data_IF_795421120399
#
_entry.id   IF_795421120399
#
_cell.length_a   1.000
_cell.length_b   1.000
_cell.length_c   1.000
_cell.angle_alpha   90.00
_cell.angle_beta   90.00
_cell.angle_gamma   90.00
#
_symmetry.space_group_name_H-M   'P 1'
#
loop_
_entity.id
_entity.type
_entity.pdbx_description
1 polymer ?
#
# COMPACT_ATOMS: atom_id res chain seq x y z
N UNK A 1 2.09 -6.50 -13.58
CA UNK A 1 1.41 -5.88 -13.90
C UNK A 1 0.57 -6.66 -14.88
N UNK A 2 -0.63 -7.08 -14.72
CA UNK A 2 -1.77 -8.21 -15.78
C UNK A 2 -1.28 -7.44 -16.72
N UNK A 3 -1.86 -6.36 -16.70
CA UNK A 3 -1.81 -5.94 -18.73
C UNK A 3 -0.77 -6.05 -19.39
N UNK A 4 0.59 -5.67 -19.06
CA UNK A 4 1.82 -5.23 -19.31
C UNK A 4 2.19 -6.80 -19.60
N UNK A 5 1.67 -7.87 -18.89
CA UNK A 5 2.07 -9.34 -19.39
C UNK A 5 1.21 -10.02 -20.54
N UNK A 6 -0.18 -9.32 -20.27
CA UNK A 6 -1.16 -9.91 -21.15
C UNK A 6 -0.54 -9.20 -22.69
N UNK A 7 -0.01 -8.24 -22.72
CA UNK A 7 0.06 -7.58 -23.56
C UNK A 7 1.48 -7.90 -24.67
N UNK A 8 2.61 -9.09 -23.74
CA UNK A 8 4.04 -9.45 -24.11
C UNK A 8 3.70 -10.11 -25.22
N UNK A 9 4.70 -10.34 -26.72
CA UNK A 9 5.08 -11.37 -26.73
C UNK A 9 5.94 -12.74 -26.71
N UNK A 10 6.42 -12.07 -25.50
CA UNK A 10 7.00 -13.96 -24.72
C UNK A 10 7.05 -13.44 -23.28
N UNK A 11 6.28 -14.20 -22.55
CA UNK A 11 6.54 -14.46 -21.08
C UNK A 11 7.47 -15.90 -20.75
N UNK A 12 8.31 -14.98 -19.65
CA UNK A 12 8.73 -16.50 -18.62
C UNK A 12 8.41 -15.96 -17.31
N UNK A 13 7.91 -17.25 -17.06
CA UNK A 13 7.74 -17.67 -15.44
C UNK A 13 8.14 -18.05 -14.54
N UNK A 14 9.04 -17.57 -13.72
CA UNK A 14 9.67 -18.24 -12.60
C UNK A 14 9.20 -18.61 -11.11
N UNK A 15 9.23 -19.66 -10.81
CA UNK A 15 8.64 -20.33 -9.61
C UNK A 15 9.46 -21.75 -9.35
N UNK A 16 8.63 -22.60 -8.46
CA UNK A 16 7.19 -22.66 -8.12
C UNK A 16 6.98 -21.35 -7.14
N UNK A 17 8.08 -21.38 -6.29
CA UNK A 17 8.20 -20.53 -4.97
C UNK A 17 9.01 -19.82 -4.97
N UNK A 18 9.21 -18.99 -3.59
CA UNK A 18 10.21 -18.18 -3.76
C UNK A 18 11.45 -18.39 -2.94
N UNK A 19 13.13 -17.99 -2.76
CA UNK A 19 14.38 -17.96 -2.37
C UNK A 19 14.58 -19.18 -2.52
N UNK A 20 14.98 -20.46 -1.60
CA UNK A 20 15.28 -21.71 -1.80
C UNK A 20 14.27 -22.79 -2.50
N UNK A 21 12.79 -22.23 -2.87
CA UNK A 21 12.19 -23.04 -3.59
C UNK A 21 11.40 -22.57 -4.78
N UNK A 22 12.98 -21.71 -5.31
CA UNK A 22 12.46 -20.90 -6.62
C UNK A 22 13.70 -21.05 -7.61
N UNK A 23 13.24 -20.22 -8.28
CA UNK A 23 14.60 -20.64 -9.31
C UNK A 23 14.42 -21.38 -10.94
N UNK A 24 13.38 -22.00 -11.08
CA UNK A 24 13.32 -22.78 -12.11
C UNK A 24 12.34 -21.90 -12.71
N UNK A 25 12.43 -22.26 -14.10
CA UNK A 25 11.65 -21.91 -15.36
C UNK A 25 9.65 -23.16 -15.33
N UNK A 26 8.83 -22.07 -14.78
CA UNK A 26 7.58 -23.32 -14.19
C UNK A 26 6.78 -22.93 -15.80
N UNK A 27 7.16 -22.04 -16.38
CA UNK A 27 6.67 -21.90 -17.75
C UNK A 27 7.02 -20.63 -18.53
N UNK A 28 7.26 -21.22 -20.16
CA UNK A 28 7.60 -20.00 -21.08
C UNK A 28 6.99 -20.49 -22.12
N UNK A 29 6.82 -19.30 -22.99
CA UNK A 29 6.00 -18.81 -24.31
C UNK A 29 4.81 -17.78 -24.42
N UNK A 30 3.95 -17.67 -25.29
CA UNK A 30 3.12 -16.50 -25.54
C UNK A 30 2.21 -16.82 -24.00
N UNK A 31 1.68 -15.44 -23.77
CA UNK A 31 0.53 -15.32 -22.58
C UNK A 31 -0.55 -16.05 -22.21
N UNK A 32 -1.28 -16.48 -23.45
CA UNK A 32 -2.12 -17.88 -23.34
C UNK A 32 -1.39 -19.25 -23.13
N UNK A 33 -0.40 -18.92 -23.42
CA UNK A 33 0.41 -20.74 -23.04
C UNK A 33 1.01 -20.32 -21.43
N UNK A 34 1.15 -19.46 -20.93
CA UNK A 34 1.23 -19.42 -19.56
C UNK A 34 -0.10 -19.35 -19.07
N UNK A 35 -1.25 -18.81 -19.02
CA UNK A 35 -2.90 -19.04 -18.94
C UNK A 35 -3.23 -20.22 -18.70
N UNK A 36 -2.92 -21.18 -19.85
CA UNK A 36 -3.09 -22.68 -19.65
C UNK A 36 -2.24 -23.98 -19.15
N UNK A 37 -1.35 -23.62 -18.63
CA UNK A 37 -0.38 -23.99 -17.47
C UNK A 37 -0.81 -24.36 -16.35
N UNK A 38 -1.25 -25.09 -15.54
CA UNK A 38 -2.14 -25.42 -14.25
C UNK A 38 -0.64 -25.15 -13.20
N UNK A 39 0.28 -25.39 -13.70
CA UNK A 39 1.90 -25.43 -12.88
C UNK A 39 1.94 -23.68 -12.56
N UNK A 40 1.63 -23.12 -13.65
CA UNK A 40 1.77 -21.85 -13.01
C UNK A 40 0.64 -20.76 -12.69
N UNK A 41 1.67 -20.42 -11.01
CA UNK A 41 0.78 -19.80 -10.53
C UNK A 41 0.06 -18.25 -11.04
N UNK A 42 1.22 -17.43 -11.85
CA UNK A 42 0.84 -16.67 -12.49
C UNK A 42 -0.21 -16.85 -13.47
N UNK A 43 -0.11 -17.64 -14.12
CA UNK A 43 -1.23 -18.87 -15.13
C UNK A 43 -2.33 -18.63 -14.06
N UNK A 44 -2.57 -18.90 -13.28
CA UNK A 44 -3.83 -19.63 -12.66
C UNK A 44 -4.38 -17.72 -12.06
N UNK A 45 -3.83 -16.64 -12.06
CA UNK A 45 -4.07 -15.72 -11.89
C UNK A 45 -4.95 -15.24 -12.78
N UNK A 46 -3.82 -15.08 -13.82
CA UNK A 46 -4.47 -14.53 -15.20
C UNK A 46 -5.86 -15.10 -15.84
N UNK A 47 -5.92 -16.30 -15.40
CA UNK A 47 -6.89 -16.97 -15.82
C UNK A 47 -8.28 -16.84 -15.23
N UNK A 48 -8.29 -16.52 -13.86
CA UNK A 48 -9.16 -16.50 -12.54
C UNK A 48 -9.32 -17.56 -11.70
N UNK A 49 -8.71 -18.99 -12.42
CA UNK A 49 -8.80 -20.00 -11.26
C UNK A 49 -8.59 -19.33 -9.76
N UNK A 50 -7.43 -18.74 -9.60
CA UNK A 50 -6.83 -17.83 -8.75
C UNK A 50 -7.46 -16.30 -8.57
N UNK A 51 -8.27 -16.04 -7.57
CA UNK A 51 -7.96 -14.96 -7.11
C UNK A 51 -8.26 -14.41 -5.94
N UNK A 52 -8.35 -12.93 -5.77
CA UNK A 52 -8.45 -12.83 -4.52
C UNK A 52 -9.85 -12.13 -4.05
N UNK A 53 -10.73 -13.08 -3.52
CA UNK A 53 -12.17 -13.08 -3.30
C UNK A 53 -12.29 -11.41 -3.13
N UNK A 54 -13.43 -10.43 -3.45
CA UNK A 54 -14.18 -9.34 -2.83
C UNK A 54 -15.23 -9.70 -2.30
N UNK A 55 -15.23 -9.84 -0.68
CA UNK A 55 -16.53 -9.76 0.02
C UNK A 55 -18.08 -9.68 -0.92
N UNK A 56 -18.50 -10.16 -0.69
CA UNK A 56 -20.19 -9.55 -1.59
C UNK A 56 -20.78 -8.58 -0.44
N UNK A 57 -20.67 -9.08 0.87
CA UNK A 57 -21.12 -7.68 1.35
C UNK A 57 -20.11 -6.83 2.16
N UNK A 58 -20.35 -5.90 2.08
CA UNK A 58 -19.60 -4.27 1.89
C UNK A 58 -20.39 -4.21 3.29
N UNK A 59 -19.10 -3.28 4.19
CA UNK A 59 -19.36 -2.99 5.42
C UNK A 59 -19.58 -1.64 4.92
N UNK A 60 -21.14 -1.16 5.98
CA UNK A 60 -21.56 -0.09 5.24
C UNK A 60 -21.23 1.29 6.25
N UNK A 61 -20.85 2.22 5.66
CA UNK A 61 -20.64 3.43 6.44
C UNK A 61 -20.77 3.91 7.10
N UNK A 62 -20.80 4.24 8.53
CA UNK A 62 -21.24 5.31 9.48
C UNK A 62 -20.97 6.53 9.64
N UNK A 63 -22.17 7.62 9.65
CA UNK A 63 -21.53 8.74 9.12
C UNK A 63 -21.47 9.21 10.60
N UNK A 64 -21.19 8.67 11.77
CA UNK A 64 -20.83 9.40 12.95
C UNK A 64 -19.22 9.18 12.80
N UNK A 65 -18.91 7.93 12.28
CA UNK A 65 -17.22 7.93 11.86
C UNK A 65 -16.86 8.38 10.60
N UNK A 66 -16.06 9.34 11.00
CA UNK A 66 -15.38 10.16 9.69
C UNK A 66 -14.60 11.24 10.06
N UNK A 67 -13.17 10.92 9.31
CA UNK A 67 -12.58 11.88 9.32
C UNK A 67 -12.51 12.82 8.36
N UNK A 68 -12.42 13.67 8.52
CA UNK A 68 -13.11 15.22 7.50
C UNK A 68 -11.39 16.04 7.47
N UNK A 69 -11.23 16.47 6.63
CA UNK A 69 -10.02 17.44 6.37
C UNK A 69 -11.06 18.35 5.33
N UNK A 70 -10.74 19.56 5.93
CA UNK A 70 -11.14 20.93 5.78
C UNK A 70 -10.15 21.89 5.13
N UNK A 71 -10.57 22.51 3.36
CA UNK A 71 -9.21 23.14 3.31
C UNK A 71 -8.26 22.81 2.42
N UNK A 72 -7.98 21.65 2.12
CA UNK A 72 -6.42 21.27 2.18
C UNK A 72 -6.16 21.93 1.18
N UNK A 73 -4.34 22.99 0.93
CA UNK A 73 -4.06 23.70 0.35
C UNK A 73 -3.04 23.07 0.14
N UNK A 74 -2.38 21.95 0.65
CA UNK A 74 -0.68 21.99 0.57
C UNK A 74 -0.46 21.92 -1.09
N UNK A 75 0.95 21.88 -1.35
CA UNK A 75 1.01 22.02 -3.04
C UNK A 75 0.56 22.65 -4.21
N UNK A 76 -0.69 21.44 -4.85
CA UNK A 76 -1.56 21.86 -5.74
C UNK A 76 -2.84 21.62 -5.58
N UNK A 77 -2.74 21.43 -4.10
CA UNK A 77 -3.94 21.13 -3.70
C UNK A 77 -5.09 22.66 -3.61
N UNK A 78 -6.15 22.52 -3.99
CA UNK A 78 -7.34 23.98 -4.27
C UNK A 78 -8.16 23.69 -3.54
N UNK A 79 -7.67 24.15 -2.22
CA UNK A 79 -8.62 24.06 -0.96
C UNK A 79 -9.77 23.24 -0.92
N UNK A 80 -9.38 21.63 -0.81
CA UNK A 80 -10.36 20.69 -1.07
C UNK A 80 -10.97 20.07 0.06
N UNK A 81 -11.72 20.21 0.21
CA UNK A 81 -12.20 19.13 1.71
C UNK A 81 -12.92 17.70 0.65
N UNK A 82 -12.53 16.98 2.28
CA UNK A 82 -12.45 15.06 1.94
C UNK A 82 -13.00 14.91 3.16
N UNK A 83 -13.46 13.91 2.95
CA UNK A 83 -14.16 13.04 3.93
C UNK A 83 -14.01 11.45 3.67
N UNK A 84 -13.05 10.66 4.87
CA UNK A 84 -12.68 9.38 4.97
C UNK A 84 -13.76 8.16 5.85
N UNK A 85 -14.06 7.99 5.49
CA UNK A 85 -15.04 6.57 6.64
C UNK A 85 -14.24 6.41 7.00
N UNK A 86 -14.93 6.07 8.44
CA UNK A 86 -13.24 5.23 9.46
C UNK A 86 -14.03 4.00 9.29
N UNK A 87 -12.97 2.69 9.55
CA UNK A 87 -13.29 1.55 9.54
C UNK A 87 -13.63 1.03 8.16
N UNK A 88 -12.95 1.48 6.84
CA UNK A 88 -13.42 1.36 5.84
C UNK A 88 -11.81 1.22 4.80
N UNK A 89 -11.37 0.26 4.14
CA UNK A 89 -10.63 0.37 3.41
C UNK A 89 -10.83 1.32 2.14
N UNK A 90 -10.67 2.64 1.90
CA UNK A 90 -10.51 3.73 1.19
C UNK A 90 -9.16 3.97 0.22
N UNK A 91 -9.28 3.68 -0.72
CA UNK A 91 -8.63 4.20 -1.81
C UNK A 91 -8.13 5.83 -2.33
N UNK A 92 -7.19 6.53 -2.49
CA UNK A 92 -7.18 7.58 -3.04
C UNK A 92 -6.06 7.52 -4.08
N UNK A 93 -6.97 7.70 -5.67
CA UNK A 93 -6.20 7.34 -6.90
C UNK A 93 -6.83 8.91 -7.23
N UNK A 94 -5.87 8.63 -8.70
CA UNK A 94 -5.41 9.67 -9.48
C UNK A 94 -3.97 9.43 -10.29
N UNK A 95 -4.14 10.75 -11.27
CA UNK A 95 -2.74 10.54 -12.37
C UNK A 95 -1.66 11.22 -10.90
N UNK A 96 -0.25 10.87 -11.55
CA UNK A 96 1.13 11.16 -11.22
C UNK A 96 1.06 12.50 -10.98
N UNK A 97 1.11 13.31 -9.97
CA UNK A 97 1.17 14.64 -9.75
C UNK A 97 -0.39 15.70 -9.59
N UNK A 98 -0.96 14.63 -9.25
CA UNK A 98 -2.82 14.92 -8.69
C UNK A 98 -3.27 15.39 -7.44
N UNK A 99 -1.79 15.02 -6.74
CA UNK A 99 -1.86 15.53 -5.00
C UNK A 99 -2.00 14.94 -4.37
N UNK A 100 -2.19 13.06 -4.44
CA UNK A 100 -2.71 12.64 -3.61
C UNK A 100 -1.69 12.22 -2.33
N UNK A 101 0.03 12.30 -2.26
CA UNK A 101 0.82 12.29 -1.49
C UNK A 101 0.48 13.60 -0.32
N UNK A 102 0.28 14.88 -1.57
CA UNK A 102 0.05 15.92 -0.55
C UNK A 102 -1.17 15.83 0.37
N UNK A 103 -1.70 15.44 0.06
CA UNK A 103 -3.04 15.35 0.94
C UNK A 103 -3.12 14.23 1.82
N UNK A 104 -2.35 12.84 1.67
CA UNK A 104 -2.68 11.54 2.33
C UNK A 104 -0.65 12.35 3.43
N UNK A 105 -0.10 11.93 2.64
CA UNK A 105 1.51 11.98 3.33
C UNK A 105 2.29 12.99 3.95
N UNK A 106 1.54 14.44 3.34
CA UNK A 106 2.12 15.92 3.98
C UNK A 106 0.89 16.53 4.53
N UNK A 107 -0.48 16.03 4.44
CA UNK A 107 -1.41 16.82 5.31
C UNK A 107 -2.12 15.84 6.25
N UNK A 108 -2.67 14.40 6.02
CA UNK A 108 -2.92 13.83 7.19
C UNK A 108 -2.14 13.26 7.94
N UNK A 109 -1.40 12.41 7.32
CA UNK A 109 -0.31 11.54 8.21
C UNK A 109 0.50 12.11 9.33
N UNK A 110 0.96 14.00 8.97
CA UNK A 110 1.19 14.44 9.74
C UNK A 110 0.85 15.05 10.97
N UNK A 111 -0.82 15.08 10.58
CA UNK A 111 -1.72 15.62 11.69
C UNK A 111 -2.31 14.39 12.60
N UNK A 112 -2.71 13.45 12.12
CA UNK A 112 -2.66 12.35 12.58
C UNK A 112 -1.24 11.80 13.94
N UNK A 113 0.00 11.79 13.04
CA UNK A 113 1.08 11.48 14.04
C UNK A 113 1.43 12.79 15.18
N UNK A 114 0.76 14.09 14.91
CA UNK A 114 1.13 14.86 16.13
C UNK A 114 0.06 14.72 17.37
N UNK A 115 -1.29 14.81 16.63
CA UNK A 115 -2.50 14.21 17.79
C UNK A 115 -1.85 13.10 18.52
N UNK A 116 -1.69 11.92 17.83
CA UNK A 116 -1.27 10.75 18.94
C UNK A 116 -0.44 10.61 19.53
N UNK A 117 1.05 11.37 19.11
CA UNK A 117 1.67 10.68 19.42
C UNK A 117 2.62 12.07 20.24
N UNK A 118 2.10 13.17 19.96
CA UNK A 118 2.69 14.54 20.66
C UNK A 118 3.67 15.05 20.18
N UNK A 119 3.93 14.52 19.06
CA UNK A 119 5.32 14.91 18.00
C UNK A 119 5.09 16.04 17.25
N UNK A 120 5.93 17.25 17.07
CA UNK A 120 5.94 18.35 16.17
C UNK A 120 6.02 17.60 14.70
N UNK A 121 5.00 17.25 14.55
CA UNK A 121 4.68 16.95 12.74
C UNK A 121 4.01 18.08 11.67
N UNK A 122 4.43 18.76 11.06
CA UNK A 122 3.85 19.97 10.18
C UNK A 122 3.06 19.21 9.27
N UNK A 123 2.03 19.32 9.56
CA UNK A 123 1.08 19.27 8.35
C UNK A 123 1.14 20.08 6.97
N UNK A 124 0.98 20.14 5.93
CA UNK A 124 0.37 20.79 4.89
C UNK A 124 -0.21 21.71 4.94
N UNK A 125 -0.92 22.92 4.92
CA UNK A 125 -1.83 24.19 5.11
C UNK A 125 -3.03 23.73 5.02
N UNK A 126 -3.81 23.70 6.26
CA UNK A 126 -5.40 23.32 5.34
C UNK A 126 -6.01 24.03 6.86
N UNK A 127 -7.46 23.90 6.52
CA UNK A 127 -8.13 24.87 7.46
C UNK A 127 -8.36 24.13 8.78
N UNK A 128 -9.26 22.70 9.27
CA UNK A 128 -9.04 21.88 10.10
C UNK A 128 -9.16 20.56 9.41
N UNK A 129 -9.00 19.92 10.57
CA UNK A 129 -9.02 18.11 10.58
C UNK A 129 -10.02 17.72 11.65
N UNK A 130 -11.15 17.18 11.39
CA UNK A 130 -12.07 16.54 12.27
C UNK A 130 -11.80 15.13 12.52
N UNK A 131 -12.39 14.41 13.47
CA UNK A 131 -12.20 13.06 13.70
C UNK A 131 -10.91 12.13 13.75
N UNK A 132 -10.00 12.98 14.41
CA UNK A 132 -8.89 12.55 14.76
C UNK A 132 -9.07 11.19 16.02
N UNK A 133 -9.97 12.13 16.55
CA UNK A 133 -10.41 11.22 18.02
C UNK A 133 -10.33 9.97 18.16
N UNK A 134 -11.03 9.59 16.49
CA UNK A 134 -11.11 7.85 15.88
C UNK A 134 -10.40 7.06 16.37
N UNK A 135 -9.01 7.51 16.06
CA UNK A 135 -7.86 6.34 15.99
C UNK A 135 -7.09 6.47 16.92
N UNK A 136 -6.31 5.20 16.84
CA UNK A 136 -5.39 5.25 18.58
C UNK A 136 -3.95 5.00 18.05
N UNK A 137 -4.05 4.68 16.88
CA UNK A 137 -2.14 4.62 16.12
C UNK A 137 -2.11 4.64 14.32
N UNK A 138 -1.49 5.13 14.14
CA UNK A 138 -1.24 5.58 12.36
C UNK A 138 0.03 4.94 12.19
N UNK A 139 -0.03 3.77 11.37
CA UNK A 139 1.08 3.17 11.08
C UNK A 139 1.23 4.08 9.09
N UNK A 140 2.67 4.32 8.90
CA UNK A 140 3.04 4.99 7.75
C UNK A 140 3.93 3.58 6.83
N UNK A 141 3.49 3.16 5.79
CA UNK A 141 4.19 1.79 5.16
C UNK A 141 4.31 2.34 3.70
N UNK A 142 5.17 2.88 3.25
CA UNK A 142 6.25 3.27 2.22
C UNK A 142 6.99 2.10 1.42
N UNK A 143 7.11 2.30 0.57
CA UNK A 143 8.07 1.86 -0.96
C UNK A 143 9.98 2.06 -0.29
N UNK A 144 10.02 2.65 0.67
CA UNK A 144 11.14 3.13 1.03
C UNK A 144 12.54 1.29 0.94
N UNK A 145 13.23 1.34 0.30
CA UNK A 145 14.35 0.42 0.76
C UNK A 145 14.58 0.01 2.20
N UNK A 146 14.78 -1.36 2.69
CA UNK A 146 15.20 -1.44 4.47
C UNK A 146 15.65 -1.05 4.09
N UNK A 147 16.53 -0.14 4.60
CA UNK A 147 17.77 0.05 5.40
C UNK A 147 18.66 0.75 4.21
N UNK A 148 20.04 1.65 4.31
CA UNK A 148 20.62 2.30 3.55
C UNK A 148 22.10 2.01 2.48
N UNK A 149 22.44 0.91 3.57
CA UNK A 149 23.65 0.09 3.28
C UNK A 149 22.98 -1.52 3.24
N UNK A 150 24.05 -1.88 1.99
CA UNK A 150 23.99 -3.41 2.22
C UNK A 150 24.42 -4.25 3.42
N UNK A 151 25.13 -4.32 4.12
CA UNK A 151 24.86 -4.19 5.40
C UNK A 151 23.86 -4.94 6.48
N UNK A 152 22.42 -3.65 6.08
CA UNK A 152 20.81 -3.60 6.57
C UNK A 152 20.39 -4.99 5.98
N UNK A 153 20.08 -5.49 7.38
CA UNK A 153 18.84 -6.60 6.75
C UNK A 153 18.18 -6.87 7.92
N UNK A 154 16.87 -7.15 7.28
CA UNK A 154 15.39 -7.02 8.01
C UNK A 154 15.84 -6.95 9.47
N UNK A 155 16.33 -8.81 9.92
CA UNK A 155 16.42 -8.44 11.70
C UNK A 155 17.37 -7.28 12.20
N UNK A 156 18.22 -7.07 11.53
CA UNK A 156 19.08 -5.48 12.40
C UNK A 156 18.19 -4.71 12.25
N UNK A 157 17.00 -4.36 11.04
CA UNK A 157 16.10 -3.20 11.01
C UNK A 157 15.59 -3.38 11.85
N UNK A 158 14.60 -4.47 12.31
CA UNK A 158 13.65 -4.49 13.06
C UNK A 158 14.08 -4.77 14.67
N UNK A 159 15.24 -4.98 14.82
CA UNK A 159 16.05 -4.82 16.19
C UNK A 159 16.18 -6.36 16.48
N UNK A 160 15.64 -7.20 15.96
CA UNK A 160 15.60 -8.72 16.61
C UNK A 160 16.98 -9.35 16.63
N UNK A 161 18.15 -9.09 16.36
CA UNK A 161 18.88 -9.17 16.80
C UNK A 161 19.75 -8.80 17.89
N UNK A 162 19.13 -7.47 18.64
CA UNK A 162 19.82 -7.07 19.74
C UNK A 162 19.69 -8.00 21.10
N UNK A 163 18.30 -8.56 20.91
CA UNK A 163 18.00 -9.39 22.26
C UNK A 163 19.04 -10.92 22.18
N UNK A 164 19.59 -11.40 20.97
CA UNK A 164 19.86 -12.32 20.67
C UNK A 164 21.50 -12.07 21.05
N UNK A 165 22.09 -11.31 20.94
CA UNK A 165 23.49 -10.61 21.33
C UNK A 165 23.98 -10.29 22.46
N UNK A 166 22.29 -10.33 23.28
CA UNK A 166 22.83 -10.25 25.03
C UNK A 166 22.43 -11.49 25.51
N UNK A 167 22.63 -12.24 25.10
CA UNK A 167 22.44 -13.98 24.63
C UNK A 167 24.08 -14.46 25.47
#
# INVERSE_FOLDING_TARGET
DEEAIRSADHVVDLGPGAGIHGGEIVAEGKPEEIIANPASLTGRYLSGDLQIEVPGKRVPIDPQKTLKINGAQGNNLQTIDVEIPVGLFTCVTGVSGSGKSTLINNTLYPALASELYHGRHQAAPHRSIKGLENFDKVIDIDQSPIGRTPRSNPATYTGLFTPIREL
#
